data_IF_841875080842
#
_entry.id   IF_841875080842
#
_cell.length_a   1.000
_cell.length_b   1.000
_cell.length_c   1.000
_cell.angle_alpha   90.00
_cell.angle_beta   90.00
_cell.angle_gamma   90.00
#
_symmetry.space_group_name_H-M   'P 1'
#
loop_
_entity.id
_entity.type
_entity.pdbx_description
1 polymer ?
#
# COMPACT_ATOMS: atom_id res chain seq x y z
N UNK A 1 -13.40 17.78 -11.08
CA UNK A 1 -12.33 16.75 -10.81
C UNK A 1 -13.09 16.52 -9.12
N UNK A 2 -13.39 15.31 -8.85
CA UNK A 2 -13.87 14.99 -7.42
C UNK A 2 -13.07 14.91 -6.86
N UNK A 3 -12.75 15.96 -5.72
CA UNK A 3 -11.99 15.57 -4.43
C UNK A 3 -12.39 14.64 -3.63
N UNK A 4 -11.96 13.08 -3.16
CA UNK A 4 -12.27 12.58 -2.35
C UNK A 4 -12.17 13.00 -0.99
N UNK A 5 -13.49 13.41 -0.47
CA UNK A 5 -13.18 14.41 0.67
C UNK A 5 -12.04 14.13 1.78
N UNK A 6 -11.09 15.01 1.96
CA UNK A 6 -10.19 14.51 2.72
C UNK A 6 -10.80 14.13 4.14
N UNK A 7 -11.96 14.64 4.52
CA UNK A 7 -12.17 14.07 5.91
C UNK A 7 -12.83 12.83 5.72
N UNK A 8 -12.86 11.95 4.69
CA UNK A 8 -13.22 10.18 4.83
C UNK A 8 -12.90 9.49 5.12
N UNK A 9 -10.85 9.90 4.74
CA UNK A 9 -9.98 9.07 5.30
C UNK A 9 -9.80 9.12 7.16
N UNK A 10 -9.84 10.52 7.37
CA UNK A 10 -9.72 10.53 8.43
C UNK A 10 -10.49 10.24 9.38
N UNK A 11 -12.05 9.66 9.15
CA UNK A 11 -13.16 9.03 10.05
C UNK A 11 -12.56 7.87 9.66
N UNK A 12 -12.60 6.89 8.64
CA UNK A 12 -11.59 6.16 8.94
C UNK A 12 -10.78 5.59 9.71
N UNK A 13 -9.65 7.01 9.71
CA UNK A 13 -8.28 6.21 10.61
C UNK A 13 -8.77 6.56 11.77
N UNK A 14 -10.00 7.10 12.76
CA UNK A 14 -10.23 7.56 13.65
C UNK A 14 -11.02 6.20 14.08
N UNK A 15 -12.06 5.84 13.13
CA UNK A 15 -12.94 4.65 13.43
C UNK A 15 -12.19 3.14 13.84
N UNK A 16 -10.72 3.10 12.63
CA UNK A 16 -10.44 1.46 13.18
C UNK A 16 -9.48 2.13 13.95
N UNK A 17 -8.90 3.26 14.24
CA UNK A 17 -8.03 3.49 15.76
C UNK A 17 -9.12 2.91 17.26
N UNK A 18 -10.30 2.96 17.11
CA UNK A 18 -10.65 2.19 18.40
C UNK A 18 -10.36 1.20 18.43
N UNK A 19 -9.59 0.78 20.41
CA UNK A 19 -9.38 -0.98 20.12
C UNK A 19 -10.59 -1.65 20.57
N UNK A 20 -11.03 -2.01 20.20
CA UNK A 20 -12.44 -2.69 19.93
C UNK A 20 -11.87 -3.09 18.23
N UNK A 21 -11.23 -3.12 17.63
CA UNK A 21 -10.64 -3.01 16.52
C UNK A 21 -9.47 -4.16 16.50
N UNK A 22 -9.80 -5.16 16.86
CA UNK A 22 -8.58 -6.23 16.63
C UNK A 22 -7.35 -6.50 15.28
N UNK A 23 -6.39 -6.99 15.78
CA UNK A 23 -5.72 -7.37 14.35
C UNK A 23 -6.27 -8.70 13.54
N UNK A 24 -5.89 -8.95 12.96
CA UNK A 24 -6.24 -10.06 11.71
C UNK A 24 -6.19 -11.15 12.35
N UNK A 25 -7.36 -12.29 12.62
CA UNK A 25 -7.22 -13.31 13.70
C UNK A 25 -6.32 -14.09 13.36
N UNK A 26 -5.32 -14.88 14.15
CA UNK A 26 -4.02 -15.58 13.50
C UNK A 26 -3.25 -15.28 12.82
N UNK A 27 -2.53 -13.84 12.47
CA UNK A 27 -1.89 -13.45 11.56
C UNK A 27 -0.63 -12.88 12.69
N UNK A 28 0.59 -13.76 11.99
CA UNK A 28 1.80 -13.08 12.77
C UNK A 28 2.04 -10.99 12.31
N UNK A 29 1.48 -10.25 12.93
CA UNK A 29 1.73 -8.86 12.25
C UNK A 29 3.26 -9.11 12.91
N UNK A 30 4.42 -7.86 11.59
CA UNK A 30 5.24 -6.98 11.33
C UNK A 30 5.77 -6.95 12.74
N UNK A 31 6.92 -7.25 13.00
CA UNK A 31 7.59 -6.15 14.42
C UNK A 31 7.31 -4.97 14.71
N UNK A 32 6.60 -3.82 15.47
CA UNK A 32 6.13 -2.67 15.38
C UNK A 32 4.70 -2.36 15.06
N UNK A 33 4.25 -3.59 14.70
CA UNK A 33 2.74 -3.94 13.77
C UNK A 33 2.00 -4.27 15.37
N UNK A 34 1.20 -3.53 16.03
CA UNK A 34 0.46 -4.00 17.41
C UNK A 34 -1.16 -3.74 16.99
N UNK A 35 -1.78 -2.97 16.24
CA UNK A 35 -2.90 -1.66 16.63
C UNK A 35 -3.52 -2.38 15.03
N UNK A 36 -4.74 -2.18 14.52
CA UNK A 36 -5.43 -2.38 13.68
C UNK A 36 -5.59 -1.56 12.55
N UNK A 37 -5.09 0.24 12.86
CA UNK A 37 -5.05 0.97 12.01
C UNK A 37 -3.72 1.25 11.20
N UNK A 38 -2.65 1.00 12.07
CA UNK A 38 -1.24 0.32 11.43
C UNK A 38 -1.19 -0.64 10.51
N UNK A 39 -2.35 -1.40 10.56
CA UNK A 39 -2.59 -2.93 9.81
C UNK A 39 -2.84 -2.06 8.19
N UNK A 40 -4.03 -0.82 8.66
CA UNK A 40 -4.83 -0.41 7.76
C UNK A 40 -3.94 0.56 6.85
N UNK A 41 -2.81 1.02 7.23
CA UNK A 41 -1.82 1.74 6.88
C UNK A 41 -1.16 1.26 6.02
N UNK A 42 -0.75 -0.33 5.99
CA UNK A 42 -0.07 -1.20 5.34
C UNK A 42 -1.01 -1.54 4.35
N UNK A 43 -2.33 -1.72 3.87
CA UNK A 43 -3.28 -1.86 3.01
C UNK A 43 -3.36 -1.06 2.43
N UNK A 44 -3.25 0.28 2.94
CA UNK A 44 -3.42 1.94 1.96
C UNK A 44 -2.11 1.87 1.33
N UNK A 45 -0.89 1.43 1.39
CA UNK A 45 0.47 1.27 0.98
C UNK A 45 0.63 0.40 -0.17
N UNK A 46 -0.42 -1.15 -0.18
CA UNK A 46 -0.66 -2.48 -0.69
C UNK A 46 -1.24 -1.02 -2.35
N UNK A 47 -2.96 -1.09 -2.30
CA UNK A 47 -3.54 -0.65 -2.88
C UNK A 47 -3.15 0.47 -3.85
N UNK A 48 -2.23 1.59 -3.28
CA UNK A 48 -1.81 2.74 -4.02
C UNK A 48 -0.58 1.79 -5.10
N UNK A 49 -0.16 0.95 -4.18
CA UNK A 49 0.92 0.24 -4.80
C UNK A 49 0.50 -1.19 -6.07
N UNK A 50 -0.31 -1.43 -5.74
CA UNK A 50 -0.84 -2.14 -7.20
C UNK A 50 -1.94 -1.38 -8.19
N UNK A 51 -2.02 -0.23 -7.93
CA UNK A 51 -2.84 0.85 -8.59
C UNK A 51 -4.11 0.68 -8.51
N UNK A 52 -4.57 -0.28 -7.39
CA UNK A 52 -6.04 -0.56 -7.65
C UNK A 52 -7.26 0.52 -7.83
N UNK A 53 -6.92 1.48 -7.28
CA UNK A 53 -8.05 2.58 -7.63
C UNK A 53 -7.48 3.01 -8.63
N UNK A 54 -8.39 3.17 -9.45
CA UNK A 54 -8.84 3.83 -10.80
C UNK A 54 -8.88 5.43 -10.93
N UNK A 55 -8.79 6.08 -9.45
CA UNK A 55 -8.43 7.37 -9.12
C UNK A 55 -7.04 7.31 -8.53
N UNK A 56 -6.40 8.83 -9.14
CA UNK A 56 -4.80 9.46 -9.03
C UNK A 56 -4.76 9.62 -7.52
N UNK A 57 -5.48 9.28 -6.57
CA UNK A 57 -5.58 9.92 -5.14
C UNK A 57 -5.18 8.56 -4.09
N UNK A 58 -4.78 7.45 -4.57
CA UNK A 58 -4.42 6.50 -3.13
C UNK A 58 -2.75 6.57 -2.92
N UNK A 59 -2.43 7.18 -3.90
CA UNK A 59 -0.80 7.91 -2.87
C UNK A 59 -0.74 9.09 -2.10
N UNK A 60 -2.05 9.67 -2.41
CA UNK A 60 -2.58 10.82 -1.21
C UNK A 60 -3.19 10.56 -0.07
N UNK A 61 -3.92 9.73 -0.36
CA UNK A 61 -4.33 8.63 0.79
C UNK A 61 -3.69 7.96 1.44
N UNK A 62 -2.35 7.59 1.43
CA UNK A 62 -1.22 6.85 2.03
C UNK A 62 -0.89 7.55 2.60
N UNK A 63 -0.10 9.29 2.01
CA UNK A 63 0.73 9.89 2.60
C UNK A 63 -0.18 10.40 3.85
N UNK A 64 -1.40 10.58 3.54
CA UNK A 64 -2.26 11.28 4.55
C UNK A 64 -1.92 10.32 5.64
N UNK A 65 -2.24 9.13 5.86
CA UNK A 65 -2.20 8.36 7.05
C UNK A 65 -0.67 8.08 7.28
N UNK A 66 0.34 7.95 6.37
CA UNK A 66 1.40 8.06 6.79
C UNK A 66 2.14 9.41 7.41
N UNK A 67 1.25 10.25 7.24
CA UNK A 67 2.17 11.70 8.24
C UNK A 67 0.78 11.54 9.78
N UNK A 68 0.28 10.36 9.81
CA UNK A 68 -0.96 10.88 11.01
C UNK A 68 -0.02 9.17 12.05
N UNK A 69 0.54 8.34 11.82
CA UNK A 69 0.92 6.77 11.52
C UNK A 69 2.60 6.74 10.95
N UNK A 70 3.60 8.03 11.08
CA UNK A 70 4.60 8.17 10.54
C UNK A 70 5.39 6.13 10.78
N UNK A 71 5.50 5.89 12.06
CA UNK A 71 6.51 4.62 12.30
C UNK A 71 5.84 3.37 11.29
N UNK A 72 4.50 3.18 11.62
CA UNK A 72 3.37 2.13 10.93
C UNK A 72 3.81 2.43 9.32
N UNK A 73 3.75 3.97 8.99
CA UNK A 73 4.18 3.91 7.24
C UNK A 73 5.46 3.50 6.90
N UNK A 74 6.68 3.75 7.68
CA UNK A 74 8.16 3.19 7.94
C UNK A 74 8.03 1.72 8.01
N UNK A 75 7.53 1.07 8.69
CA UNK A 75 7.70 -0.05 8.67
C UNK A 75 7.39 -0.90 7.25
N UNK A 76 6.35 -0.23 6.57
CA UNK A 76 5.34 -0.96 5.31
C UNK A 76 6.69 -0.51 4.46
N UNK A 77 6.93 0.74 4.02
CA UNK A 77 7.58 1.19 3.18
C UNK A 77 9.14 0.02 2.88
N UNK A 78 9.65 0.55 4.44
CA UNK A 78 10.45 -0.82 4.13
C UNK A 78 10.60 -2.27 3.96
N UNK A 79 9.13 -2.92 3.78
CA UNK A 79 9.08 -4.47 3.57
C UNK A 79 8.64 -3.72 2.00
N UNK A 80 7.98 -3.14 1.30
CA UNK A 80 7.85 -2.60 0.01
C UNK A 80 9.07 -2.48 -0.74
N UNK A 81 10.04 -1.88 -0.01
CA UNK A 81 11.34 -1.22 -0.65
C UNK A 81 12.38 -3.01 -0.69
N UNK A 82 11.93 -3.78 0.02
CA UNK A 82 12.71 -4.99 0.13
C UNK A 82 12.51 -6.45 -1.13
N UNK A 83 10.87 -5.61 -1.37
CA UNK A 83 10.32 -6.59 -2.69
C UNK A 83 11.20 -6.02 -4.16
N UNK A 84 12.41 -7.35 -4.41
CA UNK A 84 12.78 -6.66 -5.56
C UNK A 84 12.08 -7.07 -6.93
N UNK A 85 12.48 -6.62 -7.80
CA UNK A 85 11.98 -6.76 -9.36
C UNK A 85 12.10 -8.30 -9.72
N UNK A 86 13.19 -9.10 -9.48
CA UNK A 86 12.46 -10.78 -9.33
C UNK A 86 12.10 -11.32 -8.68
N UNK A 87 11.57 -10.42 -7.85
CA UNK A 87 10.55 -11.22 -7.19
C UNK A 87 8.82 -10.81 -7.93
N UNK A 88 8.86 -9.20 -8.43
CA UNK A 88 7.74 -9.29 -9.01
C UNK A 88 7.47 -10.02 -10.46
N UNK A 89 8.55 -9.99 -10.79
CA UNK A 89 8.90 -11.03 -12.71
C UNK A 89 8.37 -12.40 -11.97
N UNK A 90 8.47 -12.59 -10.94
CA UNK A 90 8.63 -14.58 -10.35
C UNK A 90 6.99 -14.22 -10.70
N UNK A 91 6.25 -13.76 -9.73
CA UNK A 91 4.72 -13.29 -9.34
C UNK A 91 4.08 -13.25 -10.86
N UNK A 92 4.44 -12.57 -12.32
CA UNK A 92 3.90 -12.84 -13.50
C UNK A 92 4.53 -13.70 -13.87
N UNK A 93 5.42 -14.16 -13.88
CA UNK A 93 5.53 -15.62 -14.52
C UNK A 93 4.63 -16.75 -14.10
N UNK A 94 3.81 -16.91 -13.24
CA UNK A 94 3.43 -17.98 -12.45
C UNK A 94 1.82 -17.65 -12.74
N UNK A 95 1.48 -16.66 -13.93
CA UNK A 95 0.12 -16.32 -14.59
C UNK A 95 0.08 -16.96 -15.69
N UNK A 96 -0.94 -18.06 -15.66
CA UNK A 96 -0.91 -18.48 -17.10
C UNK A 96 -0.74 -18.02 -18.38
N UNK A 97 -0.50 -18.06 -19.38
CA UNK A 97 -0.41 -17.19 -20.87
C UNK A 97 -1.80 -17.02 -21.48
N UNK A 98 -2.77 -18.04 -21.21
CA UNK A 98 -4.27 -17.92 -21.05
C UNK A 98 -4.99 -17.39 -20.31
N UNK A 99 -4.25 -16.23 -19.36
CA UNK A 99 -4.79 -15.74 -18.43
C UNK A 99 -4.66 -13.98 -18.65
N UNK A 100 -3.26 -13.42 -18.86
CA UNK A 100 -2.79 -12.52 -19.34
C UNK A 100 -2.05 -12.77 -20.52
N UNK A 101 -1.47 -11.54 -21.32
CA UNK A 101 -0.78 -12.07 -22.76
C UNK A 101 0.91 -11.51 -22.09
N UNK A 102 1.82 -11.49 -22.61
CA UNK A 102 3.19 -10.90 -22.26
C UNK A 102 3.16 -9.68 -22.37
N UNK A 103 2.49 -9.36 -23.42
CA UNK A 103 2.49 -7.47 -23.11
C UNK A 103 1.53 -7.31 -22.06
N UNK A 104 0.42 -7.54 -21.90
CA UNK A 104 -0.03 -6.82 -20.60
C UNK A 104 0.72 -7.40 -19.10
N UNK A 105 1.05 -8.75 -19.08
CA UNK A 105 1.88 -8.83 -17.54
C UNK A 105 3.18 -7.98 -17.77
N UNK A 106 3.51 -7.89 -18.80
CA UNK A 106 4.89 -6.41 -18.72
C UNK A 106 4.61 -5.07 -18.58
N UNK A 107 3.55 -4.46 -19.18
CA UNK A 107 2.62 -3.71 -18.76
C UNK A 107 2.10 -3.20 -17.15
N UNK A 108 1.85 -4.58 -16.89
CA UNK A 108 1.35 -4.53 -15.43
C UNK A 108 2.51 -4.28 -14.22
N UNK A 109 3.57 -5.33 -14.52
CA UNK A 109 4.62 -5.37 -13.62
C UNK A 109 5.30 -3.48 -13.97
N UNK A 110 5.27 -2.46 -15.23
CA UNK A 110 6.04 -1.49 -15.25
C UNK A 110 4.87 -0.64 -14.40
N UNK A 111 3.77 -0.73 -14.19
CA UNK A 111 3.21 -0.05 -13.39
C UNK A 111 3.28 -0.06 -11.62
N UNK A 112 3.34 -1.63 -11.42
CA UNK A 112 3.88 -2.02 -9.48
C UNK A 112 5.20 -1.21 -9.52
N UNK A 113 6.06 -1.34 -10.44
CA UNK A 113 7.47 -0.86 -10.48
C UNK A 113 7.24 1.10 -10.34
N UNK A 114 6.76 1.18 -11.24
CA UNK A 114 6.65 2.95 -10.87
C UNK A 114 5.88 3.36 -9.99
N UNK A 115 4.94 2.52 -9.41
CA UNK A 115 4.15 2.85 -8.05
C UNK A 115 5.27 2.85 -6.91
N UNK A 116 5.70 1.44 -7.31
CA UNK A 116 6.95 1.27 -6.06
C UNK A 116 7.66 2.29 -6.10
N UNK A 117 8.30 2.66 -6.83
CA UNK A 117 9.34 3.99 -6.71
C UNK A 117 8.88 5.50 -6.73
N UNK A 118 7.36 5.76 -6.92
CA UNK A 118 6.49 6.66 -5.83
C UNK A 118 6.30 6.80 -4.65
N UNK A 119 6.55 5.64 -4.10
CA UNK A 119 6.00 5.27 -3.08
C UNK A 119 7.24 5.86 -1.97
N UNK A 120 8.33 5.00 -2.70
CA UNK A 120 9.64 5.30 -2.18
C UNK A 120 10.24 6.29 -1.65
N UNK A 121 10.24 7.41 -2.86
CA UNK A 121 10.32 8.88 -3.42
C UNK A 121 9.25 9.23 -2.03
N UNK A 122 8.12 9.23 -1.53
CA UNK A 122 7.16 10.12 -0.96
C UNK A 122 7.80 10.01 0.30
N UNK A 123 8.35 8.85 1.07
CA UNK A 123 8.91 8.47 2.22
C UNK A 123 10.30 9.56 2.58
N UNK A 124 10.72 10.44 1.07
CA UNK A 124 11.66 11.39 2.00
C UNK A 124 10.99 12.86 2.29
N UNK A 125 9.36 12.85 1.95
CA UNK A 125 8.76 14.23 2.54
C UNK A 125 7.89 13.90 3.75
N UNK A 126 7.81 12.45 4.70
CA UNK A 126 7.41 11.85 6.05
C UNK A 126 7.90 12.70 6.96
N UNK A 127 7.48 13.28 8.35
CA UNK A 127 8.03 13.28 8.79
C UNK A 127 8.87 12.28 9.82
#
# INVERSE_FOLDING_TARGET
MLKVSEHTIDIVLRVISNESVNLPIGWIAPRGIQKAVEVFVGYLLLDAWIGNGDRHHTIDVFNRAARYYPEAASIWLNRLESISQANILNIFNRIPNTRISPIAANFAQRIIEFNQHRLLKLRETLP
#
